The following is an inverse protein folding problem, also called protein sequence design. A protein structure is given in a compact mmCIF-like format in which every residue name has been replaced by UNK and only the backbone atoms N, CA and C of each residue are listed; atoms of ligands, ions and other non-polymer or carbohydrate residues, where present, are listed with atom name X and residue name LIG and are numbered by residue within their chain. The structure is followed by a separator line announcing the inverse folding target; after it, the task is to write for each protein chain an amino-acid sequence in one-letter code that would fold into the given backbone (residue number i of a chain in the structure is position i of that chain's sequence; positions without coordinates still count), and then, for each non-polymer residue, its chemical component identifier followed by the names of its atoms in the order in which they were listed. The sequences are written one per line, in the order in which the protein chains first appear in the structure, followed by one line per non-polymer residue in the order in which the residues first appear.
data_IF_334604742170
#
_entry.id   IF_334604742170
#
_cell.length_a   1.000
_cell.length_b   1.000
_cell.length_c   1.000
_cell.angle_alpha   90.00
_cell.angle_beta   90.00
_cell.angle_gamma   90.00
#
_symmetry.space_group_name_H-M   'P 1'
#
loop_
_entity.id
_entity.type
_entity.pdbx_description
1 polymer ?
#
# COMPACT_ATOMS: atom_id res chain seq x y z
N UNK A 1 -0.72 -12.49 7.00
CA UNK A 1 -0.09 -10.92 5.96
C UNK A 1 0.68 -11.48 5.08
N UNK A 2 1.17 -11.53 3.81
CA UNK A 2 2.47 -11.66 2.73
C UNK A 2 2.78 -10.62 2.51
N UNK A 3 4.56 -10.27 2.59
CA UNK A 3 5.28 -9.26 2.03
C UNK A 3 5.61 -9.79 0.43
N UNK A 4 4.90 -8.83 -0.10
CA UNK A 4 4.99 -8.59 -1.99
C UNK A 4 5.83 -7.89 -2.42
N UNK A 5 6.23 -7.71 -3.20
CA UNK A 5 7.55 -6.93 -3.68
C UNK A 5 8.53 -7.07 -2.67
N UNK A 6 9.57 -5.92 -2.97
CA UNK A 6 10.90 -6.24 -2.02
C UNK A 6 10.83 -5.47 -0.62
N UNK A 7 11.28 -6.49 0.30
CA UNK A 7 11.57 -6.41 1.54
C UNK A 7 13.09 -5.70 1.66
N UNK A 8 12.92 -4.32 2.81
CA UNK A 8 14.67 -3.77 2.84
C UNK A 8 14.84 -3.39 3.78
N UNK A 9 13.88 -4.56 5.51
CA UNK A 9 14.65 -4.21 6.60
C UNK A 9 15.04 -5.42 7.31
N UNK A 10 14.88 -6.52 6.33
CA UNK A 10 15.32 -7.89 6.51
C UNK A 10 15.68 -8.72 5.23
N UNK A 11 16.60 -9.63 5.75
CA UNK A 11 17.10 -10.69 4.51
C UNK A 11 15.77 -11.23 3.77
N UNK A 12 15.74 -11.04 2.24
CA UNK A 12 14.60 -11.91 1.95
C UNK A 12 14.91 -12.63 0.67
N UNK A 13 14.51 -13.39 0.16
CA UNK A 13 14.29 -13.98 -1.35
C UNK A 13 13.42 -13.88 -1.95
N UNK A 14 13.94 -13.24 -3.05
CA UNK A 14 13.09 -12.25 -3.98
C UNK A 14 11.54 -13.91 -4.84
N UNK A 15 12.09 -15.05 -4.38
CA UNK A 15 10.94 -15.79 -5.04
C UNK A 15 9.83 -15.95 -3.70
N UNK A 16 10.05 -15.35 -2.59
CA UNK A 16 8.71 -15.56 -1.80
C UNK A 16 8.19 -14.19 -1.85
N UNK A 17 8.95 -13.02 -2.42
CA UNK A 17 8.01 -12.10 -2.18
C UNK A 17 7.32 -11.73 -3.32
N UNK A 18 6.84 -12.79 -4.31
CA UNK A 18 6.21 -12.59 -5.25
C UNK A 18 4.64 -12.81 -5.48
N UNK A 19 4.21 -12.11 -6.48
CA UNK A 19 2.42 -12.41 -6.45
C UNK A 19 1.76 -13.79 -6.15
N UNK A 20 2.66 -14.97 -6.94
CA UNK A 20 2.11 -16.39 -6.60
C UNK A 20 2.53 -16.62 -5.23
N UNK A 21 3.15 -16.01 -4.34
CA UNK A 21 2.77 -16.29 -3.22
C UNK A 21 1.54 -16.46 -2.24
N UNK A 22 0.38 -15.95 -3.37
CA UNK A 22 -0.54 -15.42 -2.46
C UNK A 22 -2.35 -16.44 -2.78
N UNK A 23 -1.27 -17.09 -4.00
CA UNK A 23 -2.04 -18.45 -4.71
C UNK A 23 -2.87 -19.65 -3.16
N UNK A 24 -1.36 -19.82 -2.74
CA UNK A 24 -1.70 -21.25 -2.10
C UNK A 24 -2.86 -20.97 -0.56
N UNK A 25 -2.55 -19.84 0.05
CA UNK A 25 -3.24 -19.42 0.87
C UNK A 25 -5.01 -19.10 0.30
N UNK A 26 -4.85 -18.15 -0.92
CA UNK A 26 -6.14 -18.16 -1.29
C UNK A 26 -6.71 -19.01 -1.85
N UNK A 27 -6.56 -19.96 -2.12
CA UNK A 27 -7.10 -21.17 -2.61
C UNK A 27 -7.65 -22.22 -1.44
N UNK A 28 -6.91 -22.03 -0.06
CA UNK A 28 -7.63 -22.44 0.85
C UNK A 28 -8.27 -21.83 1.74
N UNK A 29 -9.19 -20.37 0.86
CA UNK A 29 -9.94 -19.61 1.81
C UNK A 29 -9.40 -18.94 2.66
N UNK A 30 -7.81 -18.63 3.23
CA UNK A 30 -7.57 -17.75 4.30
C UNK A 30 -7.81 -16.45 3.64
N UNK A 31 -7.94 -15.78 4.99
CA UNK A 31 -8.26 -14.38 4.02
C UNK A 31 -6.91 -13.23 4.54
N UNK A 32 -6.24 -12.81 3.26
CA UNK A 32 -4.78 -13.05 3.01
C UNK A 32 -4.48 -10.94 2.83
N UNK A 33 -3.74 -10.16 3.48
CA UNK A 33 -3.25 -9.31 3.41
C UNK A 33 -2.04 -9.59 2.40
N UNK A 34 -1.74 -8.47 1.45
CA UNK A 34 -0.78 -8.35 0.83
C UNK A 34 -0.23 -6.71 1.26
N UNK A 35 1.02 -7.40 1.49
CA UNK A 35 1.98 -5.90 2.49
C UNK A 35 2.80 -5.28 1.04
N UNK A 36 2.26 -3.78 1.45
CA UNK A 36 3.08 -3.04 0.12
C UNK A 36 2.80 -3.08 -1.23
N UNK A 37 1.42 -3.21 -1.28
CA UNK A 37 1.15 -3.28 -2.42
C UNK A 37 2.19 -4.35 -4.27
N UNK A 38 3.17 -4.87 -3.44
CA UNK A 38 3.64 -5.83 -4.82
C UNK A 38 4.28 -4.58 -5.24
N UNK A 39 5.14 -3.49 -4.79
CA UNK A 39 6.13 -2.84 -5.17
C UNK A 39 7.58 -2.55 -4.59
N UNK A 40 8.39 -1.94 -5.10
CA UNK A 40 9.85 -1.97 -4.82
C UNK A 40 11.14 -2.49 -5.56
N UNK A 41 10.60 -3.07 -6.48
CA UNK A 41 11.70 -4.17 -6.98
C UNK A 41 12.72 -2.81 -8.06
N UNK A 42 13.74 -3.30 -8.19
CA UNK A 42 14.67 -2.89 -8.62
C UNK A 42 14.68 -3.55 -10.40
N UNK A 43 13.45 -2.90 -11.30
CA UNK A 43 13.58 -4.00 -12.38
C UNK A 43 14.13 -3.34 -13.49
N UNK A 44 14.63 -2.16 -13.53
CA UNK A 44 15.40 -1.30 -14.60
C UNK A 44 16.90 -1.57 -14.43
N UNK A 45 18.05 -2.18 -14.41
CA UNK A 45 19.31 -2.41 -14.30
C UNK A 45 20.11 -1.22 -15.41
N UNK A 46 19.54 -1.23 -16.93
CA UNK A 46 20.03 -0.72 -17.25
C UNK A 46 20.02 1.18 -17.45
N UNK A 47 18.09 1.54 -16.82
CA UNK A 47 18.04 2.67 -16.57
C UNK A 47 17.10 2.60 -15.26
N UNK A 48 18.35 3.23 -14.15
CA UNK A 48 17.95 3.25 -13.33
C UNK A 48 17.34 4.07 -12.92
N UNK A 49 16.87 5.41 -13.62
CA UNK A 49 16.11 6.45 -12.99
C UNK A 49 14.97 5.89 -13.52
N UNK A 50 14.37 4.57 -14.08
CA UNK A 50 12.89 4.16 -14.45
C UNK A 50 12.63 3.49 -13.23
N UNK A 51 13.15 3.09 -12.02
CA UNK A 51 12.59 2.83 -10.77
C UNK A 51 12.06 3.68 -10.05
N UNK A 52 12.51 5.03 -10.40
CA UNK A 52 11.39 6.16 -9.52
C UNK A 52 11.15 7.02 -10.34
N UNK A 53 10.57 6.18 -11.17
CA UNK A 53 9.40 7.23 -12.27
C UNK A 53 8.23 7.22 -11.99
N UNK A 54 7.09 8.16 -11.96
CA UNK A 54 6.00 8.17 -12.11
C UNK A 54 5.38 7.52 -13.06
N UNK A 55 6.22 7.40 -14.23
CA UNK A 55 5.24 6.81 -15.24
C UNK A 55 4.92 5.33 -14.75
N UNK A 56 3.50 5.21 -14.57
CA UNK A 56 2.68 3.17 -14.41
C UNK A 56 3.57 2.49 -15.31
N UNK A 57 3.74 3.13 -16.59
CA UNK A 57 4.27 1.86 -17.55
C UNK A 57 6.21 2.00 -16.93
N UNK A 58 6.78 2.39 -15.50
CA UNK A 58 7.31 1.80 -15.41
C UNK A 58 7.70 1.60 -13.93
N UNK A 59 6.26 0.95 -13.36
CA UNK A 59 6.04 0.36 -12.29
C UNK A 59 6.18 -1.05 -12.30
N UNK A 60 6.34 -1.54 -11.47
CA UNK A 60 5.98 -3.35 -10.61
C UNK A 60 4.79 -3.97 -11.71
N UNK A 61 5.21 -4.58 -12.13
CA UNK A 61 3.83 -6.45 -12.83
C UNK A 61 3.36 -6.61 -11.27
N UNK A 62 3.87 -6.72 -9.85
CA UNK A 62 3.29 -7.66 -9.26
C UNK A 62 2.18 -6.14 -8.41
N UNK A 63 2.24 -5.01 -8.91
CA UNK A 63 1.39 -4.15 -8.14
C UNK A 63 0.16 -4.05 -9.31
N UNK A 64 0.26 -4.21 -10.59
CA UNK A 64 -0.96 -3.98 -11.66
C UNK A 64 -1.73 -5.75 -11.26
N UNK A 65 -1.13 -6.77 -11.17
CA UNK A 65 -1.32 -7.86 -11.01
C UNK A 65 -2.47 -7.85 -9.62
N UNK A 66 -1.39 -7.34 -8.56
CA UNK A 66 -2.49 -7.26 -7.38
C UNK A 66 -3.44 -6.61 -7.50
N UNK A 67 -3.45 -5.45 -7.82
CA UNK A 67 -4.57 -4.47 -8.37
C UNK A 67 -6.30 -5.33 -8.82
N UNK A 68 -5.60 -6.19 -10.37
CA UNK A 68 -6.90 -6.86 -10.40
C UNK A 68 -7.56 -8.26 -9.65
N UNK A 69 -6.30 -8.57 -9.02
CA UNK A 69 -6.63 -9.82 -7.95
C UNK A 69 -7.56 -9.27 -6.73
N UNK A 70 -7.40 -8.15 -5.80
CA UNK A 70 -8.33 -7.17 -5.80
C UNK A 70 -10.20 -7.28 -5.93
N UNK A 71 -9.77 -6.90 -6.80
CA UNK A 71 -11.31 -6.54 -7.48
C UNK A 71 -11.44 -8.18 -7.46
N UNK A 72 -11.13 -9.13 -7.55
CA UNK A 72 -11.34 -10.34 -7.73
C UNK A 72 -11.52 -11.59 -6.59
N UNK A 73 -11.34 -11.10 -5.60
CA UNK A 73 -10.81 -12.13 -4.71
C UNK A 73 -11.62 -12.31 -3.16
N UNK A 74 -12.51 -12.12 -2.58
CA UNK A 74 -13.28 -11.78 -1.84
C UNK A 74 -12.74 -11.05 -0.08
N UNK A 75 -11.68 -12.58 -0.26
CA UNK A 75 -10.73 -12.66 0.95
C UNK A 75 -9.34 -12.20 0.43
N UNK A 76 -9.44 -11.42 -0.54
CA UNK A 76 -7.87 -10.34 -0.58
C UNK A 76 -8.13 -9.44 -0.37
N UNK A 77 -6.88 -8.47 0.34
CA UNK A 77 -6.86 -7.33 1.18
C UNK A 77 -5.08 -6.80 0.78
N UNK A 78 -5.11 -5.69 0.33
CA UNK A 78 -3.63 -5.09 -0.01
C UNK A 78 -3.91 -4.11 1.48
N UNK A 79 -1.95 -3.50 1.96
CA UNK A 79 -1.80 -2.28 2.90
C UNK A 79 -1.05 -1.23 2.10
N UNK A 80 -0.99 -0.40 2.71
CA UNK A 80 0.07 0.69 2.56
C UNK A 80 0.92 0.86 3.13
N UNK A 81 1.38 0.25 3.89
CA UNK A 81 2.81 0.08 4.66
C UNK A 81 3.74 0.26 4.36
N UNK A 82 4.59 0.95 4.69
CA UNK A 82 6.11 1.39 4.22
C UNK A 82 6.02 2.06 2.42
N UNK A 83 4.98 2.59 2.15
CA UNK A 83 4.73 3.07 0.96
C UNK A 83 5.20 4.21 0.60
N UNK A 84 5.80 5.42 1.76
CA UNK A 84 6.57 6.53 1.29
C UNK A 84 7.90 5.70 1.40
N UNK A 85 8.50 4.70 1.15
CA UNK A 85 9.81 4.49 0.79
C UNK A 85 10.12 4.86 -0.77
N UNK A 86 11.25 5.30 -0.95
CA UNK A 86 11.39 5.94 -2.38
C UNK A 86 10.47 5.09 -3.71
N UNK A 87 11.19 3.69 -3.96
CA UNK A 87 10.97 2.54 -4.99
C UNK A 87 9.30 2.89 -4.84
N UNK A 88 8.31 2.88 -3.36
CA UNK A 88 6.89 2.46 -3.41
C UNK A 88 6.05 3.33 -3.69
N UNK A 89 6.75 4.91 -3.01
CA UNK A 89 5.84 6.63 -3.33
C UNK A 89 5.58 6.59 -4.50
N UNK A 90 6.53 6.38 -5.71
CA UNK A 90 6.15 6.30 -7.25
C UNK A 90 4.86 6.46 -7.15
N UNK A 91 4.19 4.98 -6.74
CA UNK A 91 3.02 4.73 -7.09
C UNK A 91 2.04 5.36 -6.61
N UNK A 92 1.89 6.09 -5.15
CA UNK A 92 1.01 6.33 -4.41
C UNK A 92 -0.21 7.38 -5.12
N UNK A 93 0.10 8.53 -6.20
CA UNK A 93 -0.52 9.01 -6.90
C UNK A 93 -1.55 8.03 -7.53
N UNK A 94 -1.09 7.38 -8.29
CA UNK A 94 -1.68 5.80 -9.32
C UNK A 94 -2.49 5.46 -8.52
N UNK A 95 -2.47 4.83 -6.96
CA UNK A 95 -2.68 4.37 -6.09
C UNK A 95 -4.21 4.99 -5.69
N UNK A 96 -4.05 6.54 -5.40
CA UNK A 96 -5.28 7.07 -5.16
C UNK A 96 -6.25 7.28 -6.01
N UNK A 97 -5.75 7.12 -7.46
CA UNK A 97 -6.90 7.31 -8.28
C UNK A 97 -7.78 5.61 -9.01
N UNK A 98 -7.69 4.62 -8.08
CA UNK A 98 -8.11 3.41 -7.77
C UNK A 98 -9.00 3.39 -7.11
N UNK A 99 -9.95 3.82 -7.67
CA UNK A 99 -10.85 4.00 -6.32
C UNK A 99 -11.93 2.75 -6.18
N UNK A 100 -11.67 2.14 -7.81
CA UNK A 100 -12.26 0.64 -7.33
C UNK A 100 -11.70 -0.12 -6.66
N UNK A 101 -10.49 -0.25 -6.14
CA UNK A 101 -10.13 -1.35 -5.12
C UNK A 101 -9.70 -0.37 -3.88
N UNK A 102 -10.00 0.78 -3.47
CA UNK A 102 -9.88 1.41 -1.93
C UNK A 102 -10.37 0.69 -1.00
N UNK A 103 -11.98 0.15 -1.43
CA UNK A 103 -12.43 -0.81 -0.11
C UNK A 103 -11.94 -1.99 0.41
N UNK A 104 -10.88 -2.31 -0.26
CA UNK A 104 -9.81 -3.39 0.03
C UNK A 104 -8.54 -2.98 0.13
N UNK A 105 -8.19 -2.13 0.41
CA UNK A 105 -6.89 -1.14 0.78
C UNK A 105 -6.47 -0.94 2.88
N UNK A 106 -6.08 -1.31 3.21
CA UNK A 106 -5.79 -1.00 4.75
C UNK A 106 -4.54 -0.12 4.96
N UNK A 107 -5.27 1.14 5.89
CA UNK A 107 -4.00 2.10 6.39
C UNK A 107 -2.90 1.13 7.01
N UNK A 108 -1.96 0.72 6.99
CA UNK A 108 -0.48 0.86 7.74
C UNK A 108 0.29 1.99 7.70
N UNK A 109 1.16 2.40 8.53
CA UNK A 109 2.62 2.82 8.54
C UNK A 109 3.64 2.36 7.95
N UNK A 110 3.85 0.95 8.78
CA UNK A 110 5.33 0.17 8.98
C UNK A 110 6.48 1.14 9.60
N UNK A 111 5.68 1.85 10.79
CA UNK A 111 6.73 2.27 11.81
C UNK A 111 7.30 1.34 12.70
N UNK A 112 8.82 1.66 12.71
CA UNK A 112 9.62 2.94 12.27
C UNK A 112 10.45 3.04 11.29
N UNK A 113 9.50 2.00 9.78
CA UNK A 113 10.62 2.48 8.60
C UNK A 113 10.59 3.88 8.34
N UNK A 114 11.73 3.93 7.90
CA UNK A 114 12.60 5.62 7.45
C UNK A 114 11.79 6.11 6.39
N UNK A 115 11.71 7.44 6.11
CA UNK A 115 11.03 7.85 4.98
C UNK A 115 11.61 9.25 4.82
N UNK A 116 11.78 9.86 3.75
CA UNK A 116 12.15 10.93 3.08
C UNK A 116 11.42 12.07 2.80
N UNK A 117 10.05 12.42 3.04
CA UNK A 117 9.20 13.35 2.43
C UNK A 117 10.13 14.16 1.82
N UNK A 118 10.67 14.87 1.51
CA UNK A 118 11.57 15.32 0.31
C UNK A 118 11.75 14.71 -1.13
N UNK A 119 12.37 13.03 -0.86
CA UNK A 119 12.69 12.47 -1.60
C UNK A 119 11.38 11.35 -2.38
N UNK A 120 10.22 11.43 -1.16
CA UNK A 120 9.54 10.61 -1.50
C UNK A 120 8.04 10.73 -1.37
N UNK A 121 8.11 11.89 -2.07
CA UNK A 121 6.03 12.09 -2.24
C UNK A 121 6.15 13.24 -3.67
N UNK A 122 6.53 12.57 -5.10
CA UNK A 122 7.03 13.17 -6.17
C UNK A 122 6.08 13.85 -6.61
N UNK A 123 5.07 14.06 -6.07
CA UNK A 123 4.08 14.88 -6.49
C UNK A 123 3.37 16.07 -5.80
N UNK A 124 3.65 15.77 -4.65
CA UNK A 124 2.79 16.74 -3.84
C UNK A 124 3.88 18.21 -4.01
N UNK A 125 3.22 19.01 -3.69
CA UNK A 125 3.83 20.34 -4.05
C UNK A 125 4.81 21.17 -2.94
N UNK A 126 5.30 21.67 -2.93
CA UNK A 126 6.72 22.13 -2.66
C UNK A 126 6.07 23.04 -0.78
N UNK A 127 5.07 23.62 -0.93
CA UNK A 127 4.15 24.33 0.54
C UNK A 127 4.26 23.05 1.02
N UNK A 128 3.19 22.07 0.71
CA UNK A 128 2.44 20.91 1.29
C UNK A 128 3.52 20.33 2.33
N UNK A 129 5.08 19.81 1.11
CA UNK A 129 6.62 19.13 1.55
C UNK A 129 6.80 19.58 2.66
N UNK A 130 7.20 21.68 2.40
CA UNK A 130 7.90 22.32 3.90
C UNK A 130 6.80 22.17 5.04
N UNK A 131 5.38 22.14 4.64
CA UNK A 131 4.62 22.10 6.17
C UNK A 131 4.69 20.56 6.41
N UNK A 132 4.70 19.35 5.69
CA UNK A 132 4.55 18.36 6.53
C UNK A 132 6.05 18.07 7.33
N UNK A 133 7.51 18.48 6.83
CA UNK A 133 8.60 18.66 7.08
C UNK A 133 8.71 19.10 8.56
N UNK A 134 7.73 19.83 9.06
CA UNK A 134 7.78 20.51 10.20
C UNK A 134 7.90 19.92 11.02
N UNK A 135 6.53 18.72 10.93
CA UNK A 135 6.49 17.79 12.18
C UNK A 135 7.66 17.25 12.46
N UNK A 136 7.66 16.87 13.98
CA UNK A 136 8.93 16.15 14.53
C UNK A 136 8.39 15.44 14.62
N UNK A 137 7.41 14.32 15.26
CA UNK A 137 7.19 13.07 14.92
C UNK A 137 6.92 12.25 13.81
N UNK A 138 7.38 11.30 13.41
CA UNK A 138 7.85 10.75 12.40
C UNK A 138 6.73 10.24 12.26
N UNK A 139 5.90 9.70 13.04
CA UNK A 139 4.73 8.79 12.75
C UNK A 139 3.41 9.63 12.22
N UNK A 140 3.24 10.79 13.27
CA UNK A 140 2.33 12.22 12.53
C UNK A 140 2.33 12.76 10.85
N UNK A 141 4.10 12.51 10.70
CA UNK A 141 4.41 13.21 9.60
C UNK A 141 3.76 12.18 8.23
N UNK A 142 4.29 10.73 8.78
CA UNK A 142 3.90 9.55 7.47
C UNK A 142 2.22 10.06 7.63
N UNK A 143 1.54 9.82 8.65
CA UNK A 143 0.07 10.13 8.64
C UNK A 143 -0.52 11.29 7.58
N UNK A 144 0.30 11.99 8.01
CA UNK A 144 -0.10 13.39 7.08
C UNK A 144 0.32 13.72 5.87
N UNK A 145 1.49 13.34 5.22
CA UNK A 145 2.11 12.31 4.21
C UNK A 145 0.76 11.88 2.99
N UNK A 146 0.33 10.99 4.10
CA UNK A 146 -0.73 9.89 3.34
C UNK A 146 -1.80 10.56 2.97
N UNK A 147 -2.58 11.35 3.95
CA UNK A 147 -3.54 11.81 3.88
C UNK A 147 -3.72 13.13 2.72
N UNK A 148 -2.71 13.20 2.10
CA UNK A 148 -2.63 14.34 0.70
C UNK A 148 -2.85 13.35 -0.80
N UNK A 149 -2.86 11.86 -0.02
CA UNK A 149 -3.35 10.96 -1.51
C UNK A 149 -4.63 10.59 -1.05
N UNK A 150 -4.86 10.02 0.49
CA UNK A 150 -6.46 9.60 0.61
C UNK A 150 -6.87 10.96 1.74
N UNK A 151 -7.52 11.58 1.73
CA UNK A 151 -8.20 12.61 1.99
C UNK A 151 -9.10 11.66 3.68
N UNK A 152 -9.59 11.69 4.48
CA UNK A 152 -9.40 11.30 6.17
C UNK A 152 -11.04 10.61 5.65
N UNK A 153 -11.92 11.11 4.83
CA UNK A 153 -13.33 10.14 4.83
C UNK A 153 -12.74 8.95 3.64
N UNK A 154 -11.63 8.64 3.35
CA UNK A 154 -11.45 7.65 2.31
C UNK A 154 -11.85 6.34 3.42
N UNK A 155 -12.16 5.36 2.70
CA UNK A 155 -12.66 3.89 3.32
C UNK A 155 -11.51 3.16 3.75
N UNK A 156 -10.12 3.20 3.58
CA UNK A 156 -9.15 2.73 3.48
C UNK A 156 -8.71 2.61 5.37
N UNK A 157 -8.94 3.75 5.78
CA UNK A 157 -8.78 3.78 7.02
C UNK A 157 -9.94 3.26 7.72
N UNK A 158 -10.84 2.46 7.51
CA UNK A 158 -11.86 1.75 8.62
C UNK A 158 -12.43 0.85 7.93
N UNK A 159 -11.17 -0.07 6.44
CA UNK A 159 -11.07 -1.35 6.25
C UNK A 159 -10.49 -2.06 6.92
N UNK A 160 -10.16 -1.60 7.99
CA UNK A 160 -9.54 -2.73 8.74
C UNK A 160 -10.47 -3.32 10.31
N UNK A 161 -11.89 -2.78 9.83
CA UNK A 161 -12.62 -3.70 10.84
C UNK A 161 -13.37 -4.53 9.94
N UNK A 162 -12.92 -4.69 8.73
CA UNK A 162 -13.64 -5.61 7.62
C UNK A 162 -12.47 -6.83 7.90
N UNK A 163 -11.85 -7.22 7.93
CA UNK A 163 -10.51 -7.90 8.39
C UNK A 163 -10.71 -8.72 10.02
N UNK A 164 -10.76 -7.50 10.87
CA UNK A 164 -11.11 -7.75 12.33
C UNK A 164 -12.26 -8.07 13.12
N UNK A 165 -13.31 -7.61 12.07
CA UNK A 165 -14.72 -7.98 12.89
C UNK A 165 -15.23 -9.26 12.04
N UNK A 166 -14.60 -9.67 11.04
CA UNK A 166 -15.26 -11.10 10.33
C UNK A 166 -15.07 -11.97 11.21
N UNK A 167 -13.66 -12.28 12.41
CA UNK A 167 -13.28 -13.26 13.03
C UNK A 167 -14.38 -13.43 14.42
N UNK A 168 -14.80 -12.52 13.74
CA UNK A 168 -16.04 -12.19 15.53
C UNK A 168 -17.24 -13.57 15.58
N UNK A 169 -17.61 -13.43 13.95
CA UNK A 169 -19.33 -13.63 14.35
C UNK A 169 -19.49 -14.76 12.78
N UNK A 170 -18.93 -14.88 12.02
CA UNK A 170 -18.90 -15.81 10.77
C UNK A 170 -20.18 -15.48 9.97
N UNK A 171 -20.86 -14.25 10.39
CA UNK A 171 -21.98 -13.45 9.58
C UNK A 171 -21.49 -12.28 8.87
N UNK A 172 -21.61 -11.35 7.75
CA UNK A 172 -21.26 -10.41 7.62
C UNK A 172 -22.16 -9.55 8.34
N UNK A 173 -21.22 -8.41 9.02
CA UNK A 173 -22.11 -7.21 10.28
C UNK A 173 -22.35 -6.35 8.67
N UNK A 174 -23.48 -6.01 9.14
CA UNK A 174 -24.50 -4.90 8.08
C UNK A 174 -23.81 -3.53 9.04
N UNK A 175 -23.20 -2.72 8.06
CA UNK A 175 -22.69 -1.81 8.24
C UNK A 175 -24.14 -0.28 8.38
N UNK A 176 -23.33 0.20 9.65
CA UNK A 176 -24.71 1.13 10.49
C UNK A 176 -24.90 2.15 9.62
N UNK A 177 -26.20 2.22 8.87
CA UNK A 177 -26.68 3.53 7.90
C UNK A 177 -26.21 4.68 9.37
N UNK A 178 -25.45 5.86 9.20
CA UNK A 178 -25.41 6.47 9.79
C UNK A 178 -26.94 7.60 9.48
N UNK A 179 -27.46 8.08 10.76
CA UNK A 179 -28.41 9.10 10.52
C UNK A 179 -27.23 10.48 10.86
#
# INVERSE_FOLDING_TARGET
IIHIGSEYSIQSFARYERIEMLDLPLANGVTVIAAHMGLGRINHRLRVWKNLSRNPDSFDADYFRLLEMLKTHANLYGDISAMLSPMRARALRHLSTQHDVHHKILFGTDYPVPFLIRFNSYDLQASTKRSLCKLSNPFDRYAAAVLEYFPEGSPIYDNHSKVLLKTADGRSASVPTSR
#
